data_IF_368829172432
#
_entry.id   IF_368829172432
#
_cell.length_a   1.000
_cell.length_b   1.000
_cell.length_c   1.000
_cell.angle_alpha   90.00
_cell.angle_beta   90.00
_cell.angle_gamma   90.00
#
_symmetry.space_group_name_H-M   'P 1'
#
loop_
_entity.id
_entity.type
_entity.pdbx_description
1 polymer ?
#
# COMPACT_ATOMS: atom_id res chain seq x y z
N UNK A 1 41.00 21.71 -17.58
CA UNK A 1 40.11 20.99 -16.92
C UNK A 1 39.98 20.64 -15.78
N UNK A 2 39.09 21.28 -14.86
CA UNK A 2 39.25 21.13 -13.22
C UNK A 2 39.15 19.41 -13.16
N UNK A 3 39.80 19.15 -12.50
CA UNK A 3 39.78 17.52 -11.76
C UNK A 3 38.48 16.96 -11.04
N UNK A 4 37.92 16.26 -11.43
CA UNK A 4 37.00 15.99 -10.76
C UNK A 4 37.01 14.96 -9.64
N UNK A 5 36.49 15.88 -7.99
CA UNK A 5 36.73 14.64 -7.11
C UNK A 5 36.43 13.64 -6.98
N UNK A 6 36.91 12.92 -6.23
CA UNK A 6 36.33 11.05 -6.60
C UNK A 6 35.32 11.48 -4.98
N UNK A 7 34.78 10.78 -4.92
CA UNK A 7 33.65 10.60 -4.10
C UNK A 7 34.25 9.72 -2.80
N UNK A 8 34.30 9.91 -1.35
CA UNK A 8 34.80 8.91 -0.70
C UNK A 8 33.59 8.29 0.06
N UNK A 9 33.06 7.26 -0.17
CA UNK A 9 31.78 6.26 0.02
C UNK A 9 32.41 4.82 -0.22
N UNK A 10 31.32 4.22 0.29
CA UNK A 10 31.78 3.06 0.79
C UNK A 10 30.85 1.82 -0.25
N UNK A 11 31.71 0.85 -1.29
CA UNK A 11 30.65 0.33 -2.25
C UNK A 11 29.74 -0.57 -1.69
N UNK A 12 29.75 -0.95 -0.92
CA UNK A 12 29.00 -1.74 0.23
C UNK A 12 27.34 -0.80 0.40
N UNK A 13 27.75 0.43 0.50
CA UNK A 13 26.45 1.09 0.69
C UNK A 13 25.60 1.05 -0.77
N UNK A 14 26.34 1.34 -1.99
CA UNK A 14 25.81 1.80 -3.21
C UNK A 14 25.26 0.37 -3.50
N UNK A 15 25.69 -0.78 -3.12
CA UNK A 15 24.92 -1.96 -3.46
C UNK A 15 23.70 -2.30 -2.69
N UNK A 16 23.90 -1.86 -1.34
CA UNK A 16 22.76 -2.24 -0.85
C UNK A 16 21.70 -0.86 -0.92
N UNK A 17 22.10 0.01 -1.34
CA UNK A 17 21.09 1.55 -1.39
C UNK A 17 20.10 1.04 -2.99
N UNK A 18 21.05 0.43 -3.69
CA UNK A 18 20.43 -0.14 -5.38
C UNK A 18 19.41 -1.45 -4.97
N UNK A 19 20.17 -2.11 -4.11
CA UNK A 19 18.83 -3.41 -3.62
C UNK A 19 17.59 -3.22 -2.81
N UNK A 20 17.99 -2.28 -2.09
CA UNK A 20 16.99 -1.58 -1.02
C UNK A 20 15.81 -0.70 -1.95
N UNK A 21 16.33 0.00 -2.71
CA UNK A 21 15.80 1.13 -3.43
C UNK A 21 14.54 0.03 -4.43
N UNK A 22 15.23 -1.50 -4.89
CA UNK A 22 14.51 -2.70 -6.09
C UNK A 22 15.29 -2.09 -7.34
N UNK A 23 16.38 -1.42 -8.02
CA UNK A 23 16.62 -0.85 -9.05
C UNK A 23 17.56 -2.07 -9.39
N UNK A 24 17.32 -2.75 -10.70
CA UNK A 24 18.30 -4.00 -11.39
C UNK A 24 19.50 -2.70 -12.06
N UNK A 25 20.73 -3.48 -12.19
CA UNK A 25 21.75 -2.48 -13.25
C UNK A 25 21.48 -1.67 -13.84
N UNK A 26 20.36 -2.74 -15.16
CA UNK A 26 20.12 -1.73 -16.14
C UNK A 26 19.16 -0.17 -16.13
N UNK A 27 18.47 -0.60 -15.25
CA UNK A 27 17.67 0.95 -14.79
C UNK A 27 18.27 1.94 -14.31
N UNK A 28 19.65 1.56 -13.34
CA UNK A 28 20.27 2.61 -12.61
C UNK A 28 20.76 3.64 -13.99
N UNK A 29 21.57 2.40 -14.73
CA UNK A 29 22.30 2.82 -15.67
C UNK A 29 21.70 3.78 -16.75
N UNK A 30 20.27 3.49 -16.71
CA UNK A 30 19.98 4.15 -17.74
C UNK A 30 19.50 5.38 -17.22
N UNK A 31 19.34 5.49 -16.25
CA UNK A 31 18.63 7.12 -15.65
C UNK A 31 20.28 7.64 -15.14
N UNK A 32 21.18 7.11 -14.62
CA UNK A 32 22.79 7.48 -14.77
C UNK A 32 23.10 8.41 -16.01
N UNK A 33 22.98 7.13 -17.13
CA UNK A 33 23.59 7.73 -18.73
C UNK A 33 25.15 7.19 -18.72
N UNK A 34 25.21 6.14 -18.03
CA UNK A 34 26.67 5.38 -18.29
C UNK A 34 26.25 3.74 -18.23
N UNK A 35 27.43 2.91 -18.57
CA UNK A 35 27.43 1.73 -18.48
C UNK A 35 27.11 0.96 -17.19
N UNK A 36 26.52 -0.25 -17.53
CA UNK A 36 26.64 -1.17 -16.52
C UNK A 36 28.07 -1.59 -16.13
N UNK A 37 29.16 -1.54 -17.06
CA UNK A 37 30.48 -1.69 -15.97
C UNK A 37 31.21 -0.75 -15.57
N UNK A 38 31.24 0.43 -15.57
CA UNK A 38 31.33 1.12 -14.88
C UNK A 38 30.22 1.53 -13.24
N UNK A 39 29.29 0.96 -13.32
CA UNK A 39 28.26 1.09 -12.32
C UNK A 39 28.60 -0.23 -11.22
N UNK A 40 29.15 -1.44 -11.91
CA UNK A 40 29.78 -2.62 -11.03
C UNK A 40 31.28 -2.02 -10.52
N UNK A 41 31.80 -1.60 -11.47
CA UNK A 41 33.09 -1.13 -10.94
C UNK A 41 33.20 -0.38 -9.64
N UNK A 42 32.47 0.71 -9.18
CA UNK A 42 31.85 1.25 -8.41
C UNK A 42 31.28 0.36 -7.18
N UNK A 43 30.15 -0.69 -7.23
CA UNK A 43 29.94 -1.17 -6.46
C UNK A 43 31.11 -2.14 -6.29
N UNK A 44 32.34 -2.89 -6.94
CA UNK A 44 33.08 -3.63 -6.19
C UNK A 44 34.24 -2.80 -5.42
N UNK A 45 34.59 -1.56 -6.14
CA UNK A 45 35.51 -0.61 -5.74
C UNK A 45 36.61 -0.61 -6.20
N UNK A 46 36.84 -1.35 -7.45
CA UNK A 46 37.48 -1.50 -8.42
C UNK A 46 37.93 0.17 -9.14
N UNK A 47 36.71 1.05 -9.08
CA UNK A 47 36.98 2.74 -9.10
C UNK A 47 36.22 3.49 -8.69
N UNK A 48 36.26 4.76 -8.39
CA UNK A 48 35.31 5.31 -7.66
C UNK A 48 34.67 6.67 -8.54
N UNK A 49 33.04 6.61 -8.07
CA UNK A 49 32.25 7.88 -8.35
C UNK A 49 33.08 8.95 -8.35
N UNK A 50 32.76 9.99 -9.16
CA UNK A 50 32.93 11.14 -8.38
C UNK A 50 32.04 12.05 -7.71
N UNK A 51 32.14 12.83 -6.80
CA UNK A 51 31.04 13.88 -5.76
C UNK A 51 29.80 13.57 -6.68
N UNK A 52 30.10 14.41 -8.27
CA UNK A 52 28.54 14.34 -8.93
C UNK A 52 27.88 13.23 -9.13
N UNK A 53 28.66 11.98 -9.38
CA UNK A 53 28.45 10.86 -9.55
C UNK A 53 27.41 10.15 -8.64
N UNK A 54 28.01 10.21 -7.68
CA UNK A 54 27.53 9.89 -6.02
C UNK A 54 26.58 10.55 -5.37
N UNK A 55 26.32 11.84 -5.82
CA UNK A 55 24.60 12.97 -5.68
C UNK A 55 23.58 12.25 -6.25
N UNK A 56 24.09 12.16 -7.88
CA UNK A 56 22.89 11.26 -8.68
C UNK A 56 22.66 10.29 -8.20
N UNK A 57 23.48 8.97 -7.79
CA UNK A 57 22.95 7.86 -7.56
C UNK A 57 22.58 8.37 -6.06
N UNK A 58 22.29 8.95 -5.52
CA UNK A 58 21.64 9.16 -4.08
C UNK A 58 20.35 9.95 -4.19
N UNK A 59 20.06 10.60 -5.29
CA UNK A 59 18.87 11.02 -5.92
C UNK A 59 18.45 10.15 -6.41
N UNK A 60 18.88 9.42 -7.39
CA UNK A 60 17.85 7.64 -8.14
C UNK A 60 17.53 6.89 -6.99
N UNK A 61 18.29 6.62 -6.15
CA UNK A 61 18.39 5.46 -4.57
C UNK A 61 17.15 6.29 -3.60
N UNK A 62 16.59 7.36 -4.04
CA UNK A 62 15.90 7.79 -2.70
C UNK A 62 16.78 8.35 -1.66
N UNK A 63 18.04 8.27 -1.63
CA UNK A 63 19.05 8.49 -0.21
C UNK A 63 19.45 9.50 -0.01
N UNK A 64 19.80 10.44 1.17
CA UNK A 64 20.64 11.11 1.31
C UNK A 64 21.94 10.70 0.94
N UNK A 65 23.05 11.40 0.46
CA UNK A 65 24.17 11.05 -0.02
C UNK A 65 25.39 10.60 1.13
N UNK A 66 24.90 10.80 2.89
CA UNK A 66 25.69 10.67 3.52
C UNK A 66 25.69 9.42 3.72
N UNK A 67 24.42 8.73 3.47
CA UNK A 67 24.26 7.18 3.56
C UNK A 67 25.67 6.66 2.89
N UNK A 68 26.42 6.60 1.66
CA UNK A 68 27.08 5.73 1.61
C UNK A 68 28.59 6.04 1.92
N UNK A 69 28.47 7.07 3.16
CA UNK A 69 29.92 7.34 4.07
C UNK A 69 29.41 6.52 5.11
N UNK A 70 28.40 5.78 5.26
CA UNK A 70 28.53 4.60 6.30
C UNK A 70 29.38 3.73 6.32
N UNK A 71 29.99 2.48 7.22
CA UNK A 71 30.84 1.80 7.53
C UNK A 71 30.09 0.60 6.86
N UNK A 72 28.57 0.35 7.48
CA UNK A 72 28.27 -0.66 7.07
C UNK A 72 27.04 -0.79 6.73
N UNK A 73 25.98 -1.70 6.01
CA UNK A 73 24.55 -1.44 5.58
C UNK A 73 24.02 -1.73 6.84
N UNK A 74 22.67 -0.55 7.27
CA UNK A 74 22.06 -0.95 8.36
C UNK A 74 21.06 -1.54 8.17
N UNK A 75 20.63 -2.21 9.20
CA UNK A 75 19.64 -3.60 9.53
C UNK A 75 18.48 -2.48 9.24
N UNK A 76 17.87 -3.04 8.13
CA UNK A 76 16.44 -2.58 7.69
C UNK A 76 15.44 -4.09 7.83
N UNK A 77 14.10 -3.32 8.50
CA UNK A 77 12.90 -4.46 8.35
C UNK A 77 12.35 -4.66 6.86
N UNK A 78 12.49 -5.81 6.28
CA UNK A 78 11.86 -6.30 4.98
C UNK A 78 10.19 -5.37 4.46
N UNK A 79 10.46 -4.94 3.47
CA UNK A 79 8.97 -3.88 3.30
C UNK A 79 7.63 -4.79 3.59
N UNK A 80 7.82 -6.56 2.68
CA UNK A 80 7.10 -7.64 2.67
C UNK A 80 6.25 -7.75 4.37
N UNK A 81 7.07 -7.64 5.11
CA UNK A 81 6.86 -7.69 6.88
C UNK A 81 5.24 -6.55 7.02
N UNK A 82 5.33 -5.47 6.20
CA UNK A 82 4.04 -4.46 6.61
C UNK A 82 3.01 -4.40 5.81
N UNK A 83 2.88 -4.72 4.52
CA UNK A 83 1.93 -5.61 3.47
C UNK A 83 1.05 -6.63 3.61
N UNK A 84 0.36 -6.57 3.18
CA UNK A 84 -0.66 -8.25 2.92
C UNK A 84 -0.27 -8.29 1.72
N UNK A 85 -0.60 -9.68 1.30
CA UNK A 85 -0.01 -10.58 0.49
C UNK A 85 -0.72 -9.64 -1.32
N UNK A 86 0.11 -9.55 -1.94
CA UNK A 86 -0.42 -8.67 -3.46
C UNK A 86 -0.63 -10.01 -4.75
N UNK A 87 -1.27 -9.65 -5.52
CA UNK A 87 -1.59 -11.11 -6.82
C UNK A 87 -0.20 -11.33 -7.71
N UNK A 88 0.04 -9.88 -7.85
CA UNK A 88 1.35 -9.70 -8.89
C UNK A 88 2.33 -9.35 -8.08
N UNK A 89 2.62 -9.30 -7.21
CA UNK A 89 3.55 -9.00 -6.27
C UNK A 89 4.58 -10.28 -5.67
N UNK A 90 5.74 -10.63 -6.06
CA UNK A 90 6.66 -11.32 -5.27
C UNK A 90 7.21 -10.89 -4.07
N UNK A 91 7.37 -10.83 -2.86
CA UNK A 91 7.70 -10.42 -1.81
C UNK A 91 9.25 -10.35 -2.05
N UNK A 92 9.67 -9.18 -1.81
CA UNK A 92 10.91 -8.94 -2.11
C UNK A 92 11.20 -8.27 -3.71
N UNK A 93 10.30 -8.94 -4.30
CA UNK A 93 10.75 -8.35 -6.27
C UNK A 93 9.41 -7.21 -6.15
N UNK A 94 9.16 -6.56 -5.44
CA UNK A 94 8.23 -5.55 -5.40
C UNK A 94 9.17 -4.14 -6.30
N UNK A 95 7.83 -3.37 -7.30
CA UNK A 95 8.64 -2.26 -8.11
C UNK A 95 9.62 -1.62 -7.75
N UNK A 96 10.58 -0.74 -7.93
CA UNK A 96 10.91 0.63 -7.62
C UNK A 96 9.91 1.23 -6.82
N UNK A 97 9.00 1.47 -7.99
CA UNK A 97 7.71 2.12 -7.67
C UNK A 97 6.91 2.06 -6.50
N UNK A 98 6.77 0.70 -6.66
CA UNK A 98 5.34 0.33 -5.63
C UNK A 98 6.57 0.73 -4.40
N UNK A 99 8.18 -0.17 -3.74
CA UNK A 99 8.89 0.52 -2.86
C UNK A 99 8.90 1.50 -2.21
N UNK A 100 8.87 2.66 -3.39
CA UNK A 100 8.70 3.89 -2.34
C UNK A 100 7.27 4.50 -1.84
N UNK A 101 6.03 3.90 -2.95
CA UNK A 101 4.64 4.23 -2.63
C UNK A 101 4.22 3.72 -0.87
N UNK A 102 4.69 2.30 -0.62
CA UNK A 102 5.20 2.02 0.76
C UNK A 102 5.96 2.74 1.51
N UNK A 103 7.44 2.97 1.19
CA UNK A 103 7.95 3.93 2.41
C UNK A 103 6.92 4.87 2.63
N UNK A 104 6.76 5.64 1.76
CA UNK A 104 5.92 7.51 1.66
C UNK A 104 4.21 6.98 2.33
N UNK A 105 4.19 6.26 2.04
CA UNK A 105 2.77 5.28 3.38
C UNK A 105 3.11 5.42 4.48
N UNK A 106 4.62 4.57 4.77
CA UNK A 106 4.90 3.89 6.47
C UNK A 106 5.12 5.74 6.75
N UNK A 107 5.90 6.38 6.38
CA UNK A 107 6.65 7.31 6.91
C UNK A 107 5.90 8.58 7.09
N UNK A 108 4.45 8.36 6.58
CA UNK A 108 3.41 9.35 6.65
C UNK A 108 2.73 9.00 7.69
N UNK A 109 2.07 7.64 8.29
CA UNK A 109 1.70 7.19 9.62
C UNK A 109 2.78 7.02 10.09
N UNK A 110 3.91 7.44 10.35
CA UNK A 110 4.86 7.59 11.64
C UNK A 110 5.21 9.01 11.40
N UNK A 111 5.06 9.95 10.91
CA UNK A 111 4.73 11.58 11.11
C UNK A 111 3.32 12.06 11.55
N UNK A 112 2.28 10.60 11.00
CA UNK A 112 1.07 10.96 12.11
C UNK A 112 1.04 10.27 13.45
N UNK A 113 1.52 9.60 13.47
CA UNK A 113 1.74 9.06 15.19
C UNK A 113 2.46 10.13 16.29
N UNK A 114 3.87 10.65 15.51
CA UNK A 114 4.41 11.30 15.97
C UNK A 114 4.02 12.69 16.64
N UNK A 115 2.50 12.92 15.45
CA UNK A 115 1.89 14.28 15.53
C UNK A 115 1.00 14.57 16.94
N UNK A 116 0.07 12.80 16.91
CA UNK A 116 -0.90 12.36 18.48
C UNK A 116 0.36 12.29 19.39
N UNK A 117 1.57 12.28 19.66
CA UNK A 117 2.00 12.06 20.75
C UNK A 117 2.29 13.75 21.01
N UNK A 118 2.83 14.45 20.28
CA UNK A 118 2.52 15.98 20.36
C UNK A 118 1.59 16.74 20.84
N UNK A 119 0.49 16.41 20.42
CA UNK A 119 -0.49 16.81 20.76
C UNK A 119 -1.35 16.37 22.36
N UNK A 120 -0.74 15.37 22.82
CA UNK A 120 -0.63 14.52 24.04
C UNK A 120 -1.78 13.55 23.50
N UNK A 121 -2.32 13.31 22.29
CA UNK A 121 -3.17 11.97 21.77
C UNK A 121 -2.60 10.69 21.97
N UNK A 122 -3.50 9.86 22.13
CA UNK A 122 -2.91 8.49 21.30
C UNK A 122 -4.19 8.01 20.52
N UNK A 123 -3.65 7.34 19.27
CA UNK A 123 -4.77 7.04 18.02
C UNK A 123 -5.28 5.52 19.00
N UNK A 124 -6.22 5.27 18.93
CA UNK A 124 -6.80 3.57 20.10
C UNK A 124 -6.48 2.83 18.39
N UNK A 125 -6.51 1.50 19.71
CA UNK A 125 -6.12 0.42 18.33
C UNK A 125 -7.58 0.16 17.69
N UNK A 126 -7.33 -0.31 16.55
CA UNK A 126 -8.56 -0.59 15.62
C UNK A 126 -8.94 -1.88 16.00
N UNK A 127 -9.94 -2.16 16.41
CA UNK A 127 -10.44 -3.09 17.15
C UNK A 127 -11.82 -4.40 16.44
N UNK A 128 -12.08 -3.82 15.15
CA UNK A 128 -12.74 -4.32 14.38
C UNK A 128 -12.23 -5.95 13.76
N UNK A 129 -12.89 -7.04 14.17
CA UNK A 129 -12.37 -8.45 13.53
C UNK A 129 -13.27 -9.04 12.93
N UNK A 130 -12.94 -10.23 11.74
CA UNK A 130 -14.06 -10.69 11.57
C UNK A 130 -12.99 -11.98 11.13
N UNK A 131 -13.93 -13.11 10.72
CA UNK A 131 -13.32 -14.41 10.44
C UNK A 131 -14.07 -14.62 8.84
N UNK A 132 -13.17 -15.58 8.34
CA UNK A 132 -13.39 -16.12 6.62
C UNK A 132 -15.16 -17.12 7.13
N UNK A 133 -15.09 -17.58 8.32
CA UNK A 133 -16.10 -18.39 8.51
C UNK A 133 -17.41 -17.68 8.56
N UNK A 134 -17.56 -16.35 8.70
CA UNK A 134 -18.72 -15.59 8.98
C UNK A 134 -19.41 -15.40 7.74
N UNK A 135 -20.85 -15.10 7.78
CA UNK A 135 -21.81 -15.29 6.42
C UNK A 135 -21.30 -13.70 5.94
N UNK A 136 -21.08 -13.76 5.00
CA UNK A 136 -20.71 -12.21 4.26
C UNK A 136 -21.74 -11.02 4.19
N UNK A 137 -23.17 -11.44 3.97
CA UNK A 137 -24.09 -10.54 4.06
C UNK A 137 -23.92 -9.64 5.49
N UNK A 138 -23.86 -10.91 6.72
CA UNK A 138 -24.08 -10.62 8.34
C UNK A 138 -22.97 -9.43 8.01
N UNK A 139 -21.83 -10.05 8.15
CA UNK A 139 -20.87 -8.71 8.21
C UNK A 139 -20.85 -7.69 7.24
N UNK A 140 -21.14 -7.81 6.11
CA UNK A 140 -21.20 -6.32 4.80
C UNK A 140 -22.16 -5.52 5.68
N UNK A 141 -23.69 -6.07 6.51
CA UNK A 141 -24.40 -5.37 7.39
C UNK A 141 -23.99 -4.75 8.56
N UNK A 142 -22.92 -5.41 8.77
CA UNK A 142 -22.34 -5.06 10.85
C UNK A 142 -21.17 -3.97 9.53
N UNK A 143 -20.37 -3.87 8.87
CA UNK A 143 -19.46 -3.31 8.27
C UNK A 143 -20.03 -1.50 8.25
N UNK A 144 -21.41 -1.58 7.17
CA UNK A 144 -22.02 -1.07 6.52
C UNK A 144 -22.72 0.16 7.95
N UNK A 145 -23.04 -0.41 8.56
CA UNK A 145 -23.64 -0.02 10.37
C UNK A 145 -22.84 0.81 11.16
N UNK A 146 -21.28 0.04 11.20
CA UNK A 146 -20.35 1.01 11.95
C UNK A 146 -19.67 2.02 11.09
N UNK A 147 -19.70 2.11 9.80
CA UNK A 147 -19.29 2.95 9.13
C UNK A 147 -20.44 4.47 9.09
N UNK A 148 -21.99 4.12 9.28
CA UNK A 148 -22.85 4.98 9.59
C UNK A 148 -23.49 5.44 8.29
N UNK A 149 -22.67 4.81 7.22
CA UNK A 149 -23.58 5.16 5.44
C UNK A 149 -25.54 4.49 5.16
N UNK A 150 -25.80 5.34 5.78
CA UNK A 150 -27.54 4.79 5.17
C UNK A 150 -27.89 4.65 3.45
N UNK A 151 -28.79 4.27 3.31
CA UNK A 151 -29.05 4.43 1.99
C UNK A 151 -29.72 6.01 1.62
N UNK A 152 -29.87 6.97 2.43
CA UNK A 152 -30.53 8.22 2.34
C UNK A 152 -28.84 9.06 2.04
N UNK A 153 -28.31 8.49 3.29
CA UNK A 153 -26.89 9.45 2.70
C UNK A 153 -26.11 9.16 1.14
N UNK A 154 -26.23 7.55 1.03
CA UNK A 154 -25.81 7.20 -0.43
C UNK A 154 -26.18 7.82 -1.55
N UNK A 155 -27.67 7.92 -1.64
CA UNK A 155 -28.29 8.30 -2.91
C UNK A 155 -28.82 10.07 -2.50
N UNK A 156 -28.59 10.54 -2.20
CA UNK A 156 -28.17 12.34 -1.85
C UNK A 156 -26.45 12.54 -2.35
N UNK A 157 -25.64 11.82 -2.56
CA UNK A 157 -24.67 12.02 -3.24
C UNK A 157 -24.30 12.88 -4.50
N UNK A 158 -24.48 13.78 -5.24
CA UNK A 158 -24.48 14.22 -6.22
C UNK A 158 -23.46 13.55 -7.41
N UNK A 159 -22.17 13.46 -6.83
CA UNK A 159 -21.03 12.63 -7.93
C UNK A 159 -20.41 11.83 -7.37
N UNK A 160 -19.78 10.90 -7.83
CA UNK A 160 -18.22 10.15 -7.27
C UNK A 160 -17.50 10.77 -6.28
N UNK A 161 -16.94 11.87 -6.66
CA UNK A 161 -16.04 12.79 -5.57
C UNK A 161 -16.92 13.16 -4.14
N UNK A 162 -18.04 12.87 -4.41
CA UNK A 162 -18.86 13.77 -2.79
C UNK A 162 -19.01 12.05 -2.29
N UNK A 163 -19.29 10.96 -2.84
CA UNK A 163 -19.04 9.31 -2.96
C UNK A 163 -18.26 8.89 -2.23
N UNK A 164 -16.50 9.19 -2.87
CA UNK A 164 -15.45 8.98 -2.67
C UNK A 164 -15.47 9.62 -0.80
N UNK A 165 -15.33 10.77 -1.46
CA UNK A 165 -15.15 11.25 0.07
C UNK A 165 -16.13 10.93 1.25
N UNK A 166 -17.28 10.68 1.05
CA UNK A 166 -18.21 10.04 2.09
C UNK A 166 -17.44 8.71 2.60
N UNK A 167 -17.14 8.04 1.84
CA UNK A 167 -16.46 6.45 2.27
C UNK A 167 -15.11 6.62 2.49
N UNK A 168 -14.18 7.06 2.23
CA UNK A 168 -12.99 7.83 2.90
C UNK A 168 -13.21 7.88 4.44
N UNK A 169 -14.17 8.98 4.47
CA UNK A 169 -14.37 9.54 5.85
C UNK A 169 -14.83 8.58 7.07
N UNK A 170 -15.52 8.00 6.91
CA UNK A 170 -16.20 6.56 7.30
C UNK A 170 -15.13 5.87 7.58
N UNK A 171 -14.28 5.33 6.80
CA UNK A 171 -13.05 4.60 7.20
C UNK A 171 -12.02 5.36 7.82
N UNK A 172 -11.75 6.88 7.93
CA UNK A 172 -10.43 7.61 8.35
C UNK A 172 -11.55 7.72 10.13
N UNK A 173 -12.54 7.88 10.21
CA UNK A 173 -13.41 7.77 11.52
C UNK A 173 -13.32 6.34 12.33
N UNK A 174 -12.75 5.02 11.98
CA UNK A 174 -12.70 4.39 12.37
C UNK A 174 -11.34 3.91 12.68
N UNK A 175 -10.24 5.21 12.77
CA UNK A 175 -9.03 5.11 13.43
C UNK A 175 -8.11 4.25 11.95
N UNK A 176 -8.39 4.67 11.43
CA UNK A 176 -7.01 4.16 9.62
C UNK A 176 -6.89 5.17 8.74
N UNK A 177 -5.45 5.10 8.43
CA UNK A 177 -5.50 6.39 7.60
C UNK A 177 -5.29 5.60 6.17
N UNK A 178 -6.28 6.35 5.47
CA UNK A 178 -6.24 6.46 4.14
C UNK A 178 -5.31 7.38 3.01
N UNK A 179 -4.77 7.37 2.50
CA UNK A 179 -3.58 7.79 1.32
C UNK A 179 -3.89 7.36 0.51
N UNK A 180 -3.28 8.70 -0.31
CA UNK A 180 -3.18 8.50 -2.16
C UNK A 180 -1.75 8.22 -2.49
N UNK A 181 -1.55 7.52 -3.72
CA UNK A 181 -0.50 6.99 -4.07
C UNK A 181 -0.18 7.45 -6.16
N UNK A 182 0.41 7.43 -6.89
CA UNK A 182 0.24 7.50 -7.95
C UNK A 182 1.62 7.09 -8.98
N UNK A 183 2.56 7.38 -8.48
CA UNK A 183 3.54 6.60 -8.85
C UNK A 183 3.33 5.01 -9.46
N UNK A 184 2.71 4.23 -8.82
CA UNK A 184 3.12 2.66 -9.43
C UNK A 184 1.79 2.53 -10.31
N UNK A 185 2.31 1.83 -11.41
CA UNK A 185 0.85 1.56 -12.39
C UNK A 185 -0.33 0.14 -11.60
N UNK A 186 -1.31 0.67 -12.60
CA UNK A 186 -2.81 0.17 -11.26
C UNK A 186 -3.16 -1.17 -12.06
N UNK A 187 -2.01 -1.94 -12.77
CA UNK A 187 -2.01 -3.40 -13.18
C UNK A 187 -1.06 -4.33 -12.46
N UNK A 188 -0.20 -3.54 -11.16
CA UNK A 188 0.82 -4.09 -10.30
C UNK A 188 -0.14 -4.18 -8.71
N UNK A 189 -0.62 -2.88 -8.87
CA UNK A 189 -1.38 -2.55 -7.30
C UNK A 189 -2.68 -1.33 -7.37
N UNK A 190 -3.82 -2.20 -7.68
CA UNK A 190 -4.91 -0.52 -6.89
C UNK A 190 -5.42 -0.55 -5.64
N UNK A 191 -4.66 -0.97 -4.85
CA UNK A 191 -4.98 -0.84 -3.33
C UNK A 191 -4.21 -1.47 -2.79
N UNK A 192 -3.75 -1.20 -0.87
CA UNK A 192 -2.70 -1.86 -0.03
C UNK A 192 -2.89 -1.58 0.90
N UNK A 193 -3.11 -2.36 1.80
CA UNK A 193 -2.99 -2.31 3.54
C UNK A 193 -1.69 -2.89 4.16
N UNK A 194 -1.35 -2.22 5.24
CA UNK A 194 -0.58 -2.32 6.11
C UNK A 194 -0.65 -2.49 7.74
N UNK A 195 -0.32 -3.78 7.64
CA UNK A 195 -1.41 -4.49 9.01
C UNK A 195 -0.87 -3.87 9.86
N UNK A 196 -0.91 -3.05 11.06
CA UNK A 196 -0.76 -2.48 12.41
C UNK A 196 -2.25 -2.67 13.06
N UNK A 197 -1.72 -2.70 14.26
CA UNK A 197 -2.70 -2.90 15.33
C UNK A 197 -3.17 -1.36 15.78
N UNK A 198 -2.56 0.02 15.60
CA UNK A 198 -2.62 1.13 15.93
C UNK A 198 -2.38 1.91 14.60
N UNK A 199 -3.46 2.70 14.26
CA UNK A 199 -3.31 3.40 12.78
C UNK A 199 -3.01 2.79 12.00
N UNK A 200 -3.42 1.49 11.55
CA UNK A 200 -3.93 0.95 9.95
C UNK A 200 -3.41 1.84 8.81
N UNK A 201 -2.74 1.33 7.94
CA UNK A 201 -2.77 2.53 6.99
C UNK A 201 -3.89 1.51 5.45
N UNK A 202 -4.63 2.38 4.77
CA UNK A 202 -5.04 1.63 3.30
C UNK A 202 -4.42 3.06 2.56
N UNK A 203 -3.44 2.30 1.37
CA UNK A 203 -2.54 3.17 0.09
C UNK A 203 -4.19 2.92 -1.01
N UNK A 204 -4.88 4.06 -1.45
CA UNK A 204 -5.11 3.53 -2.77
C UNK A 204 -4.17 4.33 -4.08
N UNK A 205 -4.63 3.91 -5.09
CA UNK A 205 -4.37 3.79 -6.02
C UNK A 205 -4.32 5.00 -6.89
N UNK A 206 -4.55 6.32 -7.29
CA UNK A 206 -4.84 7.39 -8.24
C UNK A 206 -4.98 7.02 -9.56
N UNK A 207 -3.95 5.97 -9.94
CA UNK A 207 -4.49 5.82 -11.41
C UNK A 207 -5.40 4.54 -11.73
N UNK A 208 -5.88 4.16 -10.61
CA UNK A 208 -7.44 3.83 -11.02
C UNK A 208 -8.30 4.38 -11.47
N UNK A 209 -9.39 4.18 -11.65
CA UNK A 209 -10.87 4.47 -12.15
C UNK A 209 -11.58 5.21 -11.08
N UNK A 210 -11.78 6.42 -10.91
CA UNK A 210 -12.11 7.05 -9.74
C UNK A 210 -13.18 6.84 -9.42
N UNK A 211 -14.22 6.30 -10.10
CA UNK A 211 -15.76 5.33 -9.88
C UNK A 211 -15.41 4.02 -9.13
N UNK A 212 -14.06 3.52 -9.42
CA UNK A 212 -13.98 2.08 -8.52
C UNK A 212 -13.62 2.38 -6.54
N UNK A 213 -12.47 3.46 -6.85
CA UNK A 213 -12.12 3.39 -5.54
C UNK A 213 -12.98 3.51 -4.60
N UNK A 214 -13.96 3.52 -4.21
CA UNK A 214 -14.84 3.03 -3.18
C UNK A 214 -14.51 2.05 -2.79
N UNK A 215 -15.05 0.74 -3.92
CA UNK A 215 -14.76 -0.61 -3.72
C UNK A 215 -12.99 -1.04 -3.39
N UNK A 216 -12.26 -0.53 -3.94
CA UNK A 216 -10.57 -1.11 -3.42
C UNK A 216 -10.70 -0.24 -1.71
N UNK A 217 -10.96 0.81 -1.71
CA UNK A 217 -11.33 1.23 0.00
C UNK A 217 -11.77 -0.08 0.84
N UNK A 218 -13.24 -0.48 0.54
CA UNK A 218 -13.75 -1.13 1.10
C UNK A 218 -13.20 -2.27 0.93
N UNK A 219 -12.96 -2.97 0.19
CA UNK A 219 -11.72 -4.02 -0.52
C UNK A 219 -10.25 -4.06 0.60
N UNK A 220 -9.33 -3.10 0.59
CA UNK A 220 -8.53 -3.52 1.54
C UNK A 220 -8.96 -2.75 2.86
N UNK A 221 -10.02 -2.40 3.64
CA UNK A 221 -10.83 -2.20 4.75
C UNK A 221 -10.89 -3.52 5.20
N UNK A 222 -11.94 -4.42 4.34
CA UNK A 222 -11.90 -5.60 5.34
C UNK A 222 -10.76 -6.48 5.18
N UNK A 223 -9.49 -6.48 4.46
CA UNK A 223 -8.15 -6.67 4.65
C UNK A 223 -7.95 -6.74 6.01
N UNK A 224 -7.46 -5.48 6.70
CA UNK A 224 -7.47 -4.65 7.49
C UNK A 224 -8.06 -5.44 8.95
N UNK A 225 -9.53 -5.93 8.74
CA UNK A 225 -10.24 -6.22 9.36
C UNK A 225 -10.16 -7.74 9.76
N UNK A 226 -9.65 -8.53 8.70
CA UNK A 226 -9.37 -10.21 8.61
C UNK A 226 -7.74 -10.56 9.50
N UNK A 227 -7.18 -9.57 8.82
CA UNK A 227 -5.60 -9.09 9.72
C UNK A 227 -6.00 -8.53 10.89
N UNK A 228 -6.82 -8.31 11.63
CA UNK A 228 -6.78 -7.84 13.01
C UNK A 228 -7.75 -9.35 13.61
N UNK A 229 -8.40 -10.17 12.66
CA UNK A 229 -9.36 -11.23 13.47
C UNK A 229 -8.35 -12.41 13.03
N UNK A 230 -6.98 -12.13 13.04
CA UNK A 230 -5.95 -13.35 12.29
C UNK A 230 -5.84 -14.21 11.06
N UNK A 231 -7.04 -13.86 10.37
CA UNK A 231 -7.45 -14.44 9.15
C UNK A 231 -6.37 -14.15 7.78
N UNK A 232 -5.49 -13.10 8.03
CA UNK A 232 -4.34 -12.54 6.95
C UNK A 232 -3.07 -12.22 7.57
N UNK A 233 -2.28 -12.29 6.72
CA UNK A 233 -1.14 -12.13 7.61
C UNK A 233 -0.51 -11.16 6.30
N UNK A 234 0.55 -10.55 7.00
CA UNK A 234 2.23 -9.97 5.98
C UNK A 234 2.16 -10.81 4.91
N UNK A 235 2.91 -9.88 3.73
CA UNK A 235 3.19 -10.82 2.51
C UNK A 235 4.14 -12.03 2.23
N UNK A 236 4.87 -11.36 3.43
CA UNK A 236 6.36 -12.59 3.73
C UNK A 236 5.99 -13.69 4.54
N UNK A 237 5.02 -13.57 5.19
CA UNK A 237 4.42 -14.59 6.68
C UNK A 237 3.27 -15.80 5.73
N UNK A 238 3.16 -15.01 4.42
CA UNK A 238 1.88 -15.57 3.72
C UNK A 238 2.32 -17.21 3.18
N UNK A 239 1.68 -18.49 3.45
CA UNK A 239 2.36 -19.52 3.15
C UNK A 239 1.06 -20.33 2.44
N UNK A 240 -0.40 -19.42 2.51
CA UNK A 240 -1.06 -19.82 1.76
C UNK A 240 -0.71 -20.75 0.57
N UNK A 241 -1.24 -21.50 -0.66
CA UNK A 241 -1.74 -21.83 -2.05
C UNK A 241 -2.21 -20.44 -2.43
N UNK A 242 -2.48 -20.48 -3.69
CA UNK A 242 -2.53 -19.52 -4.57
C UNK A 242 -3.95 -19.96 -4.82
N UNK A 243 -4.66 -20.75 -3.99
CA UNK A 243 -6.13 -21.36 -4.05
C UNK A 243 -6.70 -21.04 -2.55
N UNK A 244 -5.81 -21.31 -2.07
CA UNK A 244 -6.50 -20.84 -0.54
C UNK A 244 -6.22 -19.33 -0.34
N UNK A 245 -5.72 -18.61 -0.96
CA UNK A 245 -5.68 -17.24 -0.78
C UNK A 245 -6.55 -16.88 -1.94
N UNK A 246 -7.05 -17.00 -2.78
CA UNK A 246 -8.22 -16.75 -4.07
C UNK A 246 -9.65 -16.80 -2.74
N UNK A 247 -9.55 -17.52 -1.97
CA UNK A 247 -10.82 -17.59 -1.04
C UNK A 247 -10.71 -16.23 0.29
N UNK A 248 -10.10 -15.94 0.52
CA UNK A 248 -9.78 -14.49 1.26
C UNK A 248 -9.97 -13.63 0.12
N UNK A 249 -9.74 -13.74 -1.18
CA UNK A 249 -9.98 -12.64 -2.11
C UNK A 249 -11.56 -12.12 -2.48
N UNK A 250 -12.44 -13.86 -3.16
CA UNK A 250 -13.34 -13.91 -3.18
C UNK A 250 -14.30 -13.54 -2.51
N UNK A 251 -13.91 -13.63 -0.88
CA UNK A 251 -14.81 -13.45 0.72
C UNK A 251 -14.41 -11.88 0.80
N UNK A 252 -13.37 -11.65 0.61
CA UNK A 252 -13.03 -9.78 0.41
C UNK A 252 -13.90 -9.06 -0.59
N UNK A 253 -14.16 -9.49 -1.78
CA UNK A 253 -14.90 -9.19 -3.28
C UNK A 253 -16.01 -9.31 -2.43
N UNK A 254 -17.02 -9.91 -2.16
CA UNK A 254 -18.47 -10.12 -1.74
C UNK A 254 -19.02 -9.24 -0.61
N UNK A 255 -17.68 -9.09 0.37
CA UNK A 255 -18.28 -8.68 1.78
C UNK A 255 -18.24 -6.90 1.02
N UNK A 256 -17.34 -6.63 0.11
CA UNK A 256 -17.03 -5.32 0.09
C UNK A 256 -18.06 -4.72 -1.15
N UNK A 257 -18.78 -5.52 -2.05
CA UNK A 257 -19.65 -5.47 -2.82
C UNK A 257 -21.18 -5.60 -1.67
N UNK A 258 -21.25 -6.36 -0.69
CA UNK A 258 -22.28 -5.43 -0.15
C UNK A 258 -22.63 -4.81 0.89
N UNK A 259 -21.38 -4.25 1.20
CA UNK A 259 -21.27 -3.10 1.75
C UNK A 259 -21.67 -1.84 0.86
N UNK A 260 -20.82 -1.51 0.31
CA UNK A 260 -21.50 -0.68 -1.35
C UNK A 260 -23.03 -0.85 -1.68
N UNK A 261 -23.26 -2.02 -1.88
CA UNK A 261 -24.25 -2.58 -2.90
C UNK A 261 -25.52 -3.17 -1.60
N UNK A 262 -25.86 -3.29 -0.87
CA UNK A 262 -26.95 -4.07 -0.21
C UNK A 262 -28.01 -4.41 -0.75
N UNK A 263 -28.52 -5.65 -0.52
CA UNK A 263 -29.70 -6.20 -1.23
C UNK A 263 -30.83 -5.74 -0.93
N UNK A 264 -31.30 -4.98 -0.26
CA UNK A 264 -31.84 -4.13 0.14
C UNK A 264 -32.11 -3.08 -0.86
N UNK A 265 -31.03 -2.70 -0.95
CA UNK A 265 -30.75 -1.42 -2.52
C UNK A 265 -31.42 -2.57 -3.65
N UNK A 266 -31.18 -3.34 -3.89
CA UNK A 266 -31.31 -4.10 -4.99
C UNK A 266 -32.47 -3.98 -5.27
N UNK A 267 -33.29 -4.92 -4.64
CA UNK A 267 -34.59 -5.30 -4.36
C UNK A 267 -35.46 -3.97 -4.29
N UNK A 268 -35.27 -2.89 -4.28
CA UNK A 268 -36.29 -1.65 -4.60
C UNK A 268 -35.81 -1.34 -5.91
N UNK A 269 -34.92 -1.42 -6.80
CA UNK A 269 -34.86 -1.42 -8.04
C UNK A 269 -35.98 -1.94 -9.09
N UNK A 270 -36.57 -1.16 -9.70
CA UNK A 270 -38.08 -1.68 -10.11
C UNK A 270 -37.49 -2.77 -11.35
N UNK A 271 -36.34 -2.60 -12.03
CA UNK A 271 -35.62 -4.13 -12.80
C UNK A 271 -36.01 -5.48 -12.46
N UNK A 272 -35.17 -5.49 -10.74
CA UNK A 272 -35.02 -6.63 -10.53
C UNK A 272 -36.39 -6.83 -10.06
N UNK A 273 -37.35 -6.91 -9.45
CA UNK A 273 -38.93 -6.71 -9.10
C UNK A 273 -39.18 -7.64 -10.08
N UNK A 274 -39.01 -7.45 -11.35
CA UNK A 274 -39.58 -8.15 -12.66
C UNK A 274 -39.03 -9.36 -13.04
N UNK A 275 -37.84 -9.97 -12.52
CA UNK A 275 -36.98 -11.42 -12.47
C UNK A 275 -36.58 -12.06 -11.71
N UNK A 276 -36.99 -11.33 -10.32
CA UNK A 276 -37.34 -12.74 -8.68
C UNK A 276 -38.44 -12.90 -8.48
N UNK A 277 -38.82 -14.31 -9.23
CA UNK A 277 -39.92 -14.61 -8.67
C UNK A 277 -40.60 -14.69 -7.31
N UNK A 278 -41.28 -14.46 -6.42
CA UNK A 278 -42.21 -13.95 -4.77
C UNK A 278 -41.87 -16.10 -4.56
N UNK A 279 -41.13 -16.08 -3.40
CA UNK A 279 -41.21 -16.97 -2.85
C UNK A 279 -41.90 -16.79 -1.57
#
# INVERSE_FOLDING_TARGET
MARSIPALINPQMLVWARNEAGFTDEEVVEQLKRSVGELRAWESGEEKPTLRQAERLAKIYKKPYSVFTLSEPPKTTPLATEYRRLPNVTPGKESTELRFALRDLLYRRHVALELFEEIGELPEKFSLQAKLSEQTEELSRRIRKLLQITRENQFSWQNDSQAWKAWRNAVEAQGILVLLFSDVTHEEVRGVSLFHSVLPVIGINTKEIAASRPFTLMHEFIHIILANGNEEKPAIDERRTSAEWKKIEEFTERVAGGILMPEELLKQEHLIQTRMPSS
#
